data_IF_434785525839
#
_entry.id   IF_434785525839
#
_cell.length_a   1.000
_cell.length_b   1.000
_cell.length_c   1.000
_cell.angle_alpha   90.00
_cell.angle_beta   90.00
_cell.angle_gamma   90.00
#
_symmetry.space_group_name_H-M   'P 1'
#
loop_
_entity.id
_entity.type
_entity.pdbx_description
1 polymer ?
#
# COMPACT_ATOMS: atom_id res chain seq x y z
N UNK A 1 -6.60 6.98 8.46
CA UNK A 1 -5.87 6.62 9.80
C UNK A 1 -4.36 6.01 9.33
N UNK A 2 -3.01 5.72 9.65
CA UNK A 2 -1.78 5.38 9.60
C UNK A 2 -2.04 3.61 9.40
N UNK A 3 -1.28 3.47 8.71
CA UNK A 3 -0.93 1.69 8.80
C UNK A 3 0.16 1.40 9.51
N UNK A 4 0.04 1.18 10.57
CA UNK A 4 1.44 1.05 11.44
C UNK A 4 1.83 -0.08 11.36
N UNK A 5 1.59 -0.91 10.68
CA UNK A 5 2.34 -2.06 10.28
C UNK A 5 3.41 -2.08 8.70
N UNK A 6 3.22 -1.20 8.35
CA UNK A 6 4.21 -0.58 7.29
C UNK A 6 5.58 0.15 7.86
N UNK A 7 5.08 0.83 8.92
CA UNK A 7 5.80 1.31 9.62
C UNK A 7 7.40 0.66 10.66
N UNK A 8 6.21 0.01 11.25
CA UNK A 8 7.07 -1.10 11.72
C UNK A 8 8.24 -2.27 10.56
N UNK A 9 7.95 -2.31 9.80
CA UNK A 9 8.15 -3.53 8.43
C UNK A 9 9.15 -2.45 7.96
N UNK A 10 9.25 -0.94 7.66
CA UNK A 10 10.15 -0.27 7.66
C UNK A 10 11.34 -0.14 8.38
N UNK A 11 10.83 -0.34 9.84
CA UNK A 11 11.67 0.42 10.84
C UNK A 11 12.65 -1.01 10.90
N UNK A 12 12.50 -2.17 10.80
CA UNK A 12 12.68 -3.51 10.68
C UNK A 12 13.61 -3.51 9.73
N UNK A 13 13.55 -3.05 8.68
CA UNK A 13 14.71 -3.38 7.76
C UNK A 13 15.45 -2.06 7.61
N UNK A 14 15.46 -0.72 8.41
CA UNK A 14 16.70 0.11 8.55
C UNK A 14 17.52 -0.30 9.43
N UNK A 15 16.97 -0.81 10.62
CA UNK A 15 17.43 -1.57 11.57
C UNK A 15 18.59 -2.64 11.24
N UNK A 16 17.54 -3.74 10.39
CA UNK A 16 18.70 -4.76 9.73
C UNK A 16 19.82 -4.16 8.18
N UNK A 17 19.48 -2.95 7.81
CA UNK A 17 20.38 -2.58 7.05
C UNK A 17 21.24 -2.07 7.30
N UNK A 18 21.69 -1.16 8.64
CA UNK A 18 21.72 -0.20 9.28
C UNK A 18 21.53 1.10 8.59
N UNK A 19 20.92 1.06 8.42
CA UNK A 19 20.77 2.85 7.26
C UNK A 19 19.50 3.07 8.30
N UNK A 20 19.78 3.79 9.37
CA UNK A 20 18.81 4.32 10.66
C UNK A 20 18.36 5.61 9.82
N UNK A 21 19.47 6.55 9.52
CA UNK A 21 19.33 7.69 8.86
C UNK A 21 18.12 8.30 7.61
N UNK A 22 17.74 6.59 6.62
CA UNK A 22 17.57 6.89 5.29
C UNK A 22 16.23 7.39 5.59
N UNK A 23 15.91 8.72 4.96
CA UNK A 23 14.74 9.27 4.78
C UNK A 23 13.59 8.78 4.29
N UNK A 24 12.42 8.66 4.94
CA UNK A 24 11.12 8.00 4.65
C UNK A 24 10.28 9.21 4.89
N UNK A 25 8.66 8.86 3.90
CA UNK A 25 8.03 9.73 4.05
C UNK A 25 6.21 8.95 4.17
N UNK A 26 5.85 9.23 5.03
CA UNK A 26 4.25 8.82 5.14
C UNK A 26 3.25 9.32 4.35
N UNK A 27 2.23 8.06 3.67
CA UNK A 27 1.74 8.97 2.84
C UNK A 27 0.01 8.10 2.81
N UNK A 28 -1.06 8.59 3.66
CA UNK A 28 -2.53 7.65 2.82
C UNK A 28 -2.65 7.59 1.52
N UNK A 29 -1.90 8.06 0.38
CA UNK A 29 -2.05 7.49 -0.97
C UNK A 29 -1.77 5.93 -1.25
N UNK A 30 -0.57 5.60 -0.49
CA UNK A 30 -0.11 3.94 -0.34
C UNK A 30 -0.47 2.98 0.44
N UNK A 31 -1.95 3.61 0.95
CA UNK A 31 -2.67 3.00 2.12
C UNK A 31 -3.24 1.49 1.37
N UNK A 32 -3.22 0.78 2.04
CA UNK A 32 -4.11 -0.82 1.59
C UNK A 32 -5.63 -0.32 1.40
N UNK A 33 -6.18 -0.93 0.47
CA UNK A 33 -7.73 -0.73 0.23
C UNK A 33 -8.47 -0.78 1.17
N UNK A 34 -9.50 -0.27 0.99
CA UNK A 34 -10.42 -0.27 2.02
C UNK A 34 -11.38 -1.17 1.59
N UNK A 35 -12.11 -2.23 2.73
CA UNK A 35 -12.74 -3.49 2.53
C UNK A 35 -13.86 -3.47 2.54
N UNK A 36 -13.97 -1.82 3.29
CA UNK A 36 -15.26 -1.20 3.72
C UNK A 36 -16.13 -2.06 4.76
N UNK A 37 -17.31 -2.53 4.92
CA UNK A 37 -18.24 -3.63 5.68
C UNK A 37 -17.51 -4.48 5.80
N UNK A 38 -16.79 -5.19 5.30
CA UNK A 38 -15.49 -6.40 5.32
C UNK A 38 -14.40 -6.28 6.01
N UNK A 39 -14.37 -5.20 6.38
CA UNK A 39 -13.07 -4.85 7.05
C UNK A 39 -12.99 -5.14 8.85
N UNK A 40 -11.61 -5.92 9.05
CA UNK A 40 -11.82 -6.81 10.45
C UNK A 40 -12.40 -7.81 10.42
N UNK A 41 -13.38 -8.40 9.68
CA UNK A 41 -14.12 -10.01 9.71
C UNK A 41 -13.50 -10.90 9.25
N UNK A 42 -13.48 -12.05 9.79
CA UNK A 42 -12.93 -13.22 9.42
C UNK A 42 -13.02 -13.70 7.90
N UNK A 43 -12.45 -14.24 6.83
CA UNK A 43 -12.77 -14.46 5.69
C UNK A 43 -13.22 -15.29 5.59
N UNK A 44 -13.09 -16.66 6.19
CA UNK A 44 -14.57 -17.67 5.80
C UNK A 44 -15.45 -17.20 5.93
N UNK A 45 -15.70 -16.74 7.22
CA UNK A 45 -17.41 -16.24 7.14
C UNK A 45 -17.98 -15.05 6.36
N UNK A 46 -17.06 -14.42 6.19
CA UNK A 46 -17.33 -13.32 4.71
C UNK A 46 -17.79 -14.06 3.21
N UNK A 47 -16.36 -15.78 3.10
CA UNK A 47 -17.00 -16.52 2.03
C UNK A 47 -18.08 -17.18 2.12
N UNK A 48 -18.28 -17.28 3.16
CA UNK A 48 -19.86 -18.30 3.86
C UNK A 48 -20.93 -17.67 3.54
N UNK A 49 -20.69 -16.27 3.61
CA UNK A 49 -22.00 -15.09 3.57
C UNK A 49 -22.41 -14.44 2.39
N UNK A 50 -21.45 -14.17 1.65
CA UNK A 50 -21.60 -13.51 0.13
C UNK A 50 -21.20 -14.76 -0.98
N UNK A 51 -21.17 -15.88 -0.91
CA UNK A 51 -20.56 -17.08 -1.58
C UNK A 51 -19.50 -16.87 -2.66
N UNK A 52 -18.83 -17.68 -3.43
CA UNK A 52 -17.59 -17.46 -4.25
C UNK A 52 -17.69 -16.37 -5.26
N UNK A 53 -18.68 -16.44 -5.47
CA UNK A 53 -18.41 -15.54 -7.06
C UNK A 53 -18.31 -14.14 -6.57
N UNK A 54 -19.12 -13.41 -5.37
CA UNK A 54 -18.90 -11.87 -5.06
C UNK A 54 -17.82 -12.09 -4.24
N UNK A 55 -17.23 -12.98 -3.28
CA UNK A 55 -15.95 -13.14 -2.47
C UNK A 55 -14.63 -13.02 -3.59
N UNK A 56 -15.12 -13.92 -5.11
CA UNK A 56 -14.21 -13.65 -5.79
C UNK A 56 -13.75 -12.01 -6.79
N UNK A 57 -15.46 -11.78 -6.87
CA UNK A 57 -15.27 -10.36 -7.58
C UNK A 57 -14.59 -9.03 -6.07
N UNK A 58 -15.22 -9.32 -4.68
CA UNK A 58 -14.76 -8.39 -4.14
C UNK A 58 -13.16 -8.18 -3.91
N UNK A 59 -12.56 -9.55 -3.89
CA UNK A 59 -11.13 -9.38 -3.80
C UNK A 59 -10.21 -9.53 -5.13
N UNK A 60 -10.56 -9.51 -6.41
CA UNK A 60 -10.28 -9.31 -7.71
C UNK A 60 -10.69 -8.76 -8.29
N UNK A 61 -11.84 -8.27 -8.11
CA UNK A 61 -12.28 -7.23 -9.77
C UNK A 61 -11.39 -5.89 -9.61
N UNK A 62 -11.28 -5.16 -10.81
CA UNK A 62 -10.82 -3.88 -11.07
C UNK A 62 -11.70 -2.96 -10.41
N UNK A 63 -12.89 -3.23 -11.17
CA UNK A 63 -14.04 -2.22 -10.61
C UNK A 63 -15.32 -2.44 -9.85
N UNK A 64 -15.49 -3.91 -9.62
CA UNK A 64 -16.00 -4.21 -8.83
C UNK A 64 -16.52 -3.45 -7.66
N UNK A 65 -17.74 -3.43 -7.35
CA UNK A 65 -18.05 -2.21 -5.79
C UNK A 65 -17.71 -3.27 -4.90
N UNK A 66 -17.32 -2.42 -3.63
CA UNK A 66 -17.51 -2.44 -2.14
C UNK A 66 -17.63 -1.77 -1.39
N UNK A 67 -18.90 -2.43 -0.76
CA UNK A 67 -19.84 -1.56 0.48
C UNK A 67 -18.85 -1.36 1.41
N UNK A 68 -19.26 0.96 1.17
CA UNK A 68 -18.49 1.58 2.27
C UNK A 68 -16.79 1.25 2.08
N UNK A 69 -16.36 1.02 0.84
CA UNK A 69 -15.31 0.61 0.96
C UNK A 69 -14.75 1.44 -0.72
N UNK A 70 -13.33 0.92 -0.62
CA UNK A 70 -12.51 0.80 -1.92
C UNK A 70 -12.39 -0.07 -3.22
N UNK A 71 -13.10 0.54 -4.48
CA UNK A 71 -12.55 -0.75 -5.50
C UNK A 71 -10.81 -0.18 -5.92
N UNK A 72 -10.44 -1.00 -6.59
CA UNK A 72 -9.05 -1.55 -7.01
C UNK A 72 -8.82 -0.08 -8.16
N UNK A 73 -9.76 -0.05 -8.23
CA UNK A 73 -9.59 1.34 -9.66
C UNK A 73 -9.79 2.71 -8.79
N UNK A 74 -10.67 2.76 -7.61
CA UNK A 74 -10.28 4.11 -6.60
C UNK A 74 -8.67 4.04 -5.98
N UNK A 75 -8.57 3.11 -5.79
CA UNK A 75 -6.63 2.64 -4.94
C UNK A 75 -6.30 2.95 -5.97
N UNK A 76 -5.83 2.89 -7.29
CA UNK A 76 -4.95 3.24 -8.34
C UNK A 76 -5.79 5.44 -8.50
N UNK A 77 -6.39 5.61 -8.38
CA UNK A 77 -6.54 6.77 -9.08
C UNK A 77 -5.96 7.80 -7.96
N UNK A 78 -6.01 7.16 -6.44
CA UNK A 78 -5.17 8.04 -5.48
C UNK A 78 -3.51 7.74 -5.68
N UNK A 79 -3.62 6.42 -5.78
CA UNK A 79 -1.82 5.61 -5.79
C UNK A 79 -0.91 6.93 -6.68
N UNK A 80 -1.71 7.19 -8.00
CA UNK A 80 -0.44 7.11 -9.24
C UNK A 80 -0.36 8.67 -9.25
N UNK A 81 -1.12 9.67 -8.83
CA UNK A 81 -0.46 10.71 -8.47
C UNK A 81 0.94 10.82 -7.87
N UNK A 82 0.47 10.06 -6.68
CA UNK A 82 1.77 10.05 -5.36
C UNK A 82 3.10 9.45 -6.07
N UNK A 83 2.97 8.68 -6.67
CA UNK A 83 3.42 7.64 -7.60
C UNK A 83 4.29 8.78 -8.44
N UNK A 84 3.62 9.46 -9.48
CA UNK A 84 4.13 10.04 -10.64
C UNK A 84 5.20 11.88 -9.60
N UNK A 85 4.16 11.88 -8.67
CA UNK A 85 4.85 13.46 -7.96
C UNK A 85 5.84 13.18 -6.90
N UNK A 86 5.96 11.60 -6.45
CA UNK A 86 6.85 11.51 -5.03
C UNK A 86 7.88 10.51 -5.65
N UNK A 87 7.41 9.44 -5.79
CA UNK A 87 8.49 8.22 -6.16
C UNK A 87 9.16 8.36 -7.52
N UNK A 88 8.15 8.23 -8.87
CA UNK A 88 8.71 8.40 -10.05
C UNK A 88 10.08 9.15 -10.52
N UNK A 89 9.96 10.21 -9.88
CA UNK A 89 11.12 11.79 -10.49
C UNK A 89 12.29 11.08 -9.82
N UNK A 90 12.84 10.90 -10.62
CA UNK A 90 14.64 10.33 -10.57
C UNK A 90 14.99 11.08 -9.65
N UNK A 91 15.63 10.62 -8.23
CA UNK A 91 15.91 11.38 -7.48
C UNK A 91 17.36 11.59 -7.70
N UNK A 92 17.83 12.97 -7.24
CA UNK A 92 18.96 13.77 -7.83
C UNK A 92 19.91 12.31 -7.26
N UNK A 93 20.90 12.54 -8.59
CA UNK A 93 22.15 11.48 -8.56
C UNK A 93 22.56 10.81 -6.93
N UNK A 94 21.95 9.91 -6.21
CA UNK A 94 22.44 9.57 -4.95
C UNK A 94 23.98 9.36 -5.33
N UNK A 95 25.49 9.87 -4.17
CA UNK A 95 26.55 9.83 -4.31
C UNK A 95 26.57 8.20 -3.68
N UNK A 96 27.38 7.42 -4.82
CA UNK A 96 27.58 5.39 -4.25
C UNK A 96 28.08 6.00 -2.80
N UNK A 97 27.75 5.08 -1.68
CA UNK A 97 28.04 4.84 -0.48
C UNK A 97 29.49 5.17 -0.11
N UNK A 98 30.27 4.53 -1.48
CA UNK A 98 31.66 4.26 -1.38
C UNK A 98 31.99 6.30 -1.78
N UNK A 99 31.82 7.29 -2.11
CA UNK A 99 31.90 8.14 -2.44
C UNK A 99 32.82 8.17 -3.65
N UNK A 100 32.92 7.50 -4.82
CA UNK A 100 33.45 7.11 -5.81
C UNK A 100 31.65 8.23 -6.73
N UNK A 101 32.40 8.85 -7.49
CA UNK A 101 31.38 8.90 -8.88
C UNK A 101 31.35 7.78 -9.88
N UNK A 102 30.27 7.99 -10.34
CA UNK A 102 29.61 6.35 -11.53
C UNK A 102 30.32 7.39 -12.37
#
# INVERSE_FOLDING_TARGET
>A
MQQIRSQETLEAIKNASGQLDLHSEASGAINERDYGVYTGMNKEKVHASIGTEAFNTLRRSWDGPVEGGETLKDVYARVIPFYLRVIAPRPPRAKCLDGRPR
#
